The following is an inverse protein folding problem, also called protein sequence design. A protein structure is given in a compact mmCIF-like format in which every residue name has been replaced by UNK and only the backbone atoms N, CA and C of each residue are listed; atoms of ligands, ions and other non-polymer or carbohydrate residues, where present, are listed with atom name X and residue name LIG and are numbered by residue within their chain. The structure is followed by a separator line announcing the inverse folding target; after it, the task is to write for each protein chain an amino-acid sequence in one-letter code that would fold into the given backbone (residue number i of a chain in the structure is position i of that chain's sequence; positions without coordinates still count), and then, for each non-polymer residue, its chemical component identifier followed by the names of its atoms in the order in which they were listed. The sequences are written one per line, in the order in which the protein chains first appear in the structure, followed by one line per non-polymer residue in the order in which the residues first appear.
data_IF_077328375077
#
_entry.id   IF_077328375077
#
_cell.length_a   1.000
_cell.length_b   1.000
_cell.length_c   1.000
_cell.angle_alpha   90.00
_cell.angle_beta   90.00
_cell.angle_gamma   90.00
#
_symmetry.space_group_name_H-M   'P 1'
#
loop_
_entity.id
_entity.type
_entity.pdbx_description
1 polymer ?
#
# COMPACT_ATOMS: atom_id res chain seq x y z
N UNK A 1 39.49 -51.19 -58.67
CA UNK A 1 37.94 -51.28 -58.30
C UNK A 1 37.59 -50.51 -57.67
N UNK A 2 37.15 -48.93 -57.97
CA UNK A 2 37.05 -47.52 -57.49
C UNK A 2 35.97 -47.53 -57.02
N UNK A 3 35.85 -47.63 -55.72
CA UNK A 3 34.36 -47.19 -55.22
C UNK A 3 33.81 -45.35 -55.40
N UNK A 4 33.02 -45.47 -55.97
CA UNK A 4 32.51 -43.61 -55.97
C UNK A 4 31.20 -43.80 -54.63
N UNK A 5 31.53 -42.85 -53.48
CA UNK A 5 31.25 -42.09 -52.89
C UNK A 5 29.96 -40.87 -53.48
N UNK A 6 28.83 -41.02 -53.27
CA UNK A 6 27.63 -39.90 -53.86
C UNK A 6 27.09 -39.86 -52.56
N UNK A 7 27.61 -38.32 -52.14
CA UNK A 7 27.39 -37.62 -50.98
C UNK A 7 25.64 -36.69 -51.67
N UNK A 8 24.70 -37.39 -50.96
CA UNK A 8 23.45 -36.66 -50.53
C UNK A 8 23.22 -35.98 -49.52
N UNK A 9 23.33 -34.52 -49.73
CA UNK A 9 23.21 -33.62 -49.04
C UNK A 9 21.68 -33.25 -48.64
N UNK A 10 21.46 -33.63 -47.16
CA UNK A 10 19.93 -33.07 -46.90
C UNK A 10 19.39 -31.48 -46.25
N UNK A 11 19.32 -31.06 -47.23
CA UNK A 11 18.84 -29.67 -47.14
C UNK A 11 18.02 -29.78 -46.11
N UNK A 12 17.81 -29.45 -44.51
CA UNK A 12 17.33 -29.25 -43.67
C UNK A 12 17.19 -27.26 -43.79
N UNK A 13 15.48 -27.40 -44.07
CA UNK A 13 14.71 -26.09 -44.36
C UNK A 13 14.35 -25.66 -42.72
N UNK A 14 15.14 -24.79 -42.13
CA UNK A 14 14.52 -24.36 -40.79
C UNK A 14 13.29 -23.32 -41.10
N UNK A 15 12.51 -23.63 -40.48
CA UNK A 15 11.33 -22.92 -40.85
C UNK A 15 11.04 -22.36 -39.33
N UNK A 16 11.66 -20.42 -40.01
CA UNK A 16 11.39 -19.87 -38.49
C UNK A 16 10.14 -19.32 -38.10
N UNK A 17 9.56 -20.15 -36.95
CA UNK A 17 8.01 -19.50 -36.62
C UNK A 17 8.19 -18.18 -36.15
N UNK A 18 8.07 -17.06 -36.83
CA UNK A 18 8.01 -16.10 -36.21
C UNK A 18 6.59 -15.51 -35.35
N UNK A 19 6.77 -15.84 -34.25
CA UNK A 19 5.50 -15.65 -33.51
C UNK A 19 5.13 -14.33 -33.25
N UNK A 20 4.16 -13.73 -33.59
CA UNK A 20 4.00 -11.86 -33.59
C UNK A 20 3.93 -12.08 -31.43
N UNK A 21 5.08 -11.38 -31.03
CA UNK A 21 5.07 -10.59 -29.84
C UNK A 21 4.00 -9.89 -29.09
N UNK A 22 2.71 -11.02 -29.09
CA UNK A 22 1.83 -10.16 -28.13
C UNK A 22 1.77 -9.22 -27.55
N UNK A 23 2.63 -8.10 -27.18
CA UNK A 23 3.02 -7.18 -26.51
C UNK A 23 2.57 -6.19 -26.51
N UNK A 24 1.13 -5.89 -27.00
CA UNK A 24 0.34 -4.53 -26.63
C UNK A 24 -0.56 -4.56 -26.07
N UNK A 25 -0.63 -3.62 -25.53
CA UNK A 25 -1.99 -3.17 -24.59
C UNK A 25 -2.00 -3.36 -22.93
N UNK A 26 -0.89 -3.39 -22.45
CA UNK A 26 -0.90 -2.74 -20.86
C UNK A 26 -0.34 -1.35 -20.47
N UNK A 27 -1.39 -0.14 -21.37
CA UNK A 27 -0.77 1.05 -21.43
C UNK A 27 -1.93 2.43 -22.01
N UNK A 28 -3.31 1.68 -21.55
CA UNK A 28 -4.18 2.58 -21.59
C UNK A 28 -4.26 2.59 -20.12
N UNK A 29 -4.77 4.15 -19.82
CA UNK A 29 -5.30 4.19 -18.34
C UNK A 29 -6.48 3.39 -17.92
N UNK A 30 -7.09 3.95 -16.64
CA UNK A 30 -8.43 3.42 -16.03
C UNK A 30 -9.53 3.77 -16.44
N UNK A 31 -9.52 4.77 -17.76
CA UNK A 31 -10.80 4.92 -18.73
C UNK A 31 -10.83 4.77 -19.70
N UNK A 32 -9.76 4.04 -19.80
CA UNK A 32 -10.71 3.02 -21.30
C UNK A 32 -11.72 1.96 -21.05
N UNK A 33 -12.94 2.55 -21.74
CA UNK A 33 -13.83 2.01 -22.45
C UNK A 33 -13.96 0.56 -21.76
N UNK A 34 -13.30 -0.26 -22.49
CA UNK A 34 -13.32 -1.65 -21.92
C UNK A 34 -12.64 -2.24 -20.72
N UNK A 35 -12.02 -1.59 -19.78
CA UNK A 35 -11.65 -1.83 -18.73
C UNK A 35 -12.85 -1.42 -17.61
N UNK A 36 -13.10 -0.09 -17.44
CA UNK A 36 -14.15 0.21 -17.18
C UNK A 36 -16.08 -0.57 -16.91
N UNK A 37 -15.75 -0.75 -18.37
CA UNK A 37 -16.84 -2.25 -18.30
C UNK A 37 -16.81 -3.65 -18.09
N UNK A 38 -15.40 -4.20 -17.95
CA UNK A 38 -15.04 -5.23 -17.28
C UNK A 38 -14.97 -5.13 -15.72
N UNK A 39 -14.58 -3.87 -14.95
CA UNK A 39 -15.02 -3.71 -13.69
C UNK A 39 -16.41 -3.21 -13.42
N UNK A 40 -17.30 -3.26 -14.51
CA UNK A 40 -18.82 -3.10 -14.19
C UNK A 40 -19.80 -4.28 -14.28
N UNK A 41 -19.31 -5.50 -15.56
CA UNK A 41 -19.54 -6.84 -15.20
C UNK A 41 -18.86 -7.79 -14.26
N UNK A 42 -17.80 -7.49 -13.89
CA UNK A 42 -17.14 -8.59 -12.80
C UNK A 42 -17.50 -8.62 -11.35
N UNK A 43 -17.36 -6.67 -11.20
CA UNK A 43 -17.83 -6.53 -9.60
C UNK A 43 -19.54 -6.23 -9.50
N UNK A 44 -19.91 -6.76 -8.15
CA UNK A 44 -21.25 -6.38 -7.66
C UNK A 44 -21.06 -6.19 -5.95
N UNK A 45 -21.78 -5.38 -5.56
CA UNK A 45 -22.07 -4.90 -3.80
C UNK A 45 -22.31 -6.33 -3.42
N UNK A 46 -21.46 -6.14 -2.55
CA UNK A 46 -22.37 -7.47 -1.36
C UNK A 46 -21.38 -6.98 -0.05
N UNK A 47 -22.82 -6.99 0.83
CA UNK A 47 -22.37 -6.89 2.45
C UNK A 47 -22.16 -5.43 2.50
N UNK A 48 -21.07 -5.06 3.17
CA UNK A 48 -20.17 -4.03 3.57
C UNK A 48 -19.77 -3.39 2.43
N UNK A 49 -18.96 -4.67 1.19
CA UNK A 49 -18.34 -4.66 0.16
C UNK A 49 -19.02 -3.73 -0.57
N UNK A 50 -18.98 -2.73 -1.13
CA UNK A 50 -19.35 -2.11 -2.21
C UNK A 50 -18.39 -1.60 -3.31
N UNK A 51 -19.29 -1.15 -4.78
CA UNK A 51 -18.41 -1.43 -5.91
C UNK A 51 -17.61 0.58 -6.18
N UNK A 52 -18.16 1.04 -4.90
CA UNK A 52 -17.61 2.46 -4.88
C UNK A 52 -16.21 2.70 -4.62
N UNK A 53 -15.83 1.29 -3.95
CA UNK A 53 -14.43 1.07 -3.71
C UNK A 53 -13.23 0.79 -4.40
N UNK A 54 -14.12 0.89 -5.80
CA UNK A 54 -13.21 0.68 -7.18
C UNK A 54 -13.04 1.98 -7.69
N UNK A 55 -13.40 2.65 -7.32
CA UNK A 55 -13.29 4.53 -7.51
C UNK A 55 -12.14 5.20 -7.11
N UNK A 56 -11.20 5.63 -8.04
CA UNK A 56 -9.63 5.94 -7.66
C UNK A 56 -10.22 7.68 -7.11
N UNK A 57 -9.55 8.20 -5.63
CA UNK A 57 -9.54 9.20 -5.65
C UNK A 57 -8.48 10.47 -6.45
N UNK A 58 -8.63 11.72 -6.33
CA UNK A 58 -8.36 13.03 -7.01
C UNK A 58 -6.45 12.62 -7.01
N UNK A 59 -6.51 12.00 -5.49
CA UNK A 59 -5.01 11.68 -5.14
C UNK A 59 -4.47 10.29 -5.67
N UNK A 60 -5.20 9.49 -6.11
CA UNK A 60 -4.80 7.89 -6.31
C UNK A 60 -4.72 8.19 -7.70
N UNK A 61 -5.69 8.74 -8.34
CA UNK A 61 -5.49 8.93 -10.10
C UNK A 61 -4.64 9.89 -10.62
N UNK A 62 -4.08 10.96 -9.67
CA UNK A 62 -3.02 11.76 -10.15
C UNK A 62 -1.66 10.72 -9.99
N UNK A 63 -1.48 9.90 -8.73
CA UNK A 63 -0.21 8.71 -8.95
C UNK A 63 -0.35 7.85 -9.81
N UNK A 64 -1.40 7.39 -10.08
CA UNK A 64 -1.93 6.31 -10.79
C UNK A 64 -1.26 6.65 -13.11
N UNK A 65 -1.28 7.67 -12.84
CA UNK A 65 -1.20 8.12 -14.32
C UNK A 65 0.41 8.35 -15.05
N UNK A 66 0.28 7.75 -15.95
CA UNK A 66 1.96 7.41 -16.34
C UNK A 66 2.27 8.27 -16.52
N UNK A 67 1.32 9.16 -17.56
CA UNK A 67 2.24 10.52 -18.14
C UNK A 67 2.90 11.42 -17.07
N UNK A 68 2.76 11.34 -15.92
CA UNK A 68 3.28 12.16 -14.94
C UNK A 68 5.01 12.30 -15.36
N UNK A 69 5.17 12.72 -15.55
CA UNK A 69 6.82 13.06 -15.87
C UNK A 69 7.50 13.44 -14.61
N UNK A 70 8.96 13.68 -13.79
CA UNK A 70 8.85 13.88 -13.14
C UNK A 70 10.10 15.83 -13.19
N UNK A 71 9.46 16.39 -12.73
CA UNK A 71 9.17 17.97 -13.39
C UNK A 71 9.05 18.69 -12.07
N UNK A 72 9.25 20.03 -11.95
CA UNK A 72 9.41 20.90 -10.74
C UNK A 72 7.78 21.22 -10.62
N UNK A 73 6.56 21.36 -11.80
CA UNK A 73 5.29 21.29 -11.78
C UNK A 73 5.09 20.15 -10.72
N UNK A 74 5.39 19.38 -10.96
CA UNK A 74 4.66 17.72 -10.86
C UNK A 74 5.21 17.77 -8.77
N UNK A 75 6.61 18.15 -8.49
CA UNK A 75 7.07 18.45 -7.19
C UNK A 75 6.22 19.61 -6.63
N UNK A 76 5.55 20.72 -7.44
CA UNK A 76 4.95 21.60 -6.53
C UNK A 76 3.44 21.16 -5.93
N UNK A 77 3.12 19.93 -7.02
CA UNK A 77 1.66 19.26 -6.98
C UNK A 77 1.96 18.01 -5.97
N UNK A 78 2.65 17.48 -6.22
CA UNK A 78 2.93 16.68 -4.94
C UNK A 78 2.52 17.34 -3.96
N UNK A 79 3.65 18.44 -3.49
CA UNK A 79 3.64 18.70 -2.18
C UNK A 79 2.32 19.75 -2.21
N UNK A 80 1.63 20.29 -2.97
CA UNK A 80 0.09 20.28 -2.78
C UNK A 80 -0.84 19.36 -2.23
N UNK A 81 -0.87 18.04 -2.59
CA UNK A 81 -1.53 17.21 -2.22
C UNK A 81 -1.29 16.99 -0.85
N UNK A 82 0.48 16.56 -0.70
CA UNK A 82 0.37 16.46 0.64
C UNK A 82 -0.28 17.78 1.83
N UNK A 83 -0.13 18.60 1.54
CA UNK A 83 -0.51 19.46 2.32
C UNK A 83 -2.18 19.51 2.58
N UNK A 84 -2.93 19.15 1.26
CA UNK A 84 -4.16 18.77 1.38
C UNK A 84 -4.33 17.83 2.13
N UNK A 85 -3.67 16.73 2.24
CA UNK A 85 -4.03 15.60 3.25
C UNK A 85 -3.37 15.70 4.31
N UNK A 86 -2.74 16.36 4.81
CA UNK A 86 -2.49 16.73 5.75
C UNK A 86 -3.10 17.67 6.73
N UNK A 87 -4.00 18.50 5.98
CA UNK A 87 -4.88 19.46 6.66
C UNK A 87 -6.04 18.73 6.91
N UNK A 88 -6.84 16.96 6.64
CA UNK A 88 -7.34 16.64 7.10
C UNK A 88 -7.07 15.16 8.21
N UNK A 89 -5.77 15.27 8.42
CA UNK A 89 -5.35 14.31 9.45
C UNK A 89 -6.15 15.28 10.71
N UNK A 90 -6.64 14.26 11.86
CA UNK A 90 -7.09 14.63 12.78
C UNK A 90 -6.32 14.10 13.91
N UNK A 91 -6.04 15.10 14.67
CA UNK A 91 -4.99 14.84 16.22
C UNK A 91 -5.83 14.46 16.99
N UNK A 92 -5.10 13.91 18.32
CA UNK A 92 -5.78 13.61 19.42
C UNK A 92 -6.12 14.65 20.34
N UNK A 93 -7.29 15.73 19.80
CA UNK A 93 -7.67 16.72 20.81
C UNK A 93 -7.56 17.03 22.33
N UNK A 94 -7.21 15.87 23.02
CA UNK A 94 -7.09 15.92 24.84
C UNK A 94 -5.77 15.34 24.96
N UNK A 95 -4.56 15.95 23.69
CA UNK A 95 -3.57 15.06 23.91
C UNK A 95 -2.72 14.14 24.06
N UNK A 96 -3.44 12.44 24.48
CA UNK A 96 -2.80 11.67 24.39
C UNK A 96 -2.80 11.21 23.75
N UNK A 97 -1.35 10.90 23.10
CA UNK A 97 -0.95 10.11 21.83
C UNK A 97 -0.57 8.88 21.97
N UNK A 98 -0.83 7.98 23.03
CA UNK A 98 -0.33 6.79 23.14
C UNK A 98 -1.67 5.72 24.24
N UNK A 99 -1.74 4.73 23.79
CA UNK A 99 -2.61 3.51 24.12
C UNK A 99 -2.11 2.66 24.54
N UNK A 100 -2.42 1.27 24.26
CA UNK A 100 -1.66 0.13 24.66
C UNK A 100 -1.00 -0.60 23.55
N UNK A 101 0.44 -0.74 23.97
CA UNK A 101 1.54 -1.18 23.13
C UNK A 101 0.79 -3.12 22.67
N UNK A 102 0.26 -3.73 23.58
CA UNK A 102 -0.38 -4.79 23.41
C UNK A 102 -1.24 -4.91 22.74
N UNK A 103 -2.63 -3.96 22.46
CA UNK A 103 -3.52 -3.75 21.69
C UNK A 103 -3.27 -3.22 20.18
N UNK A 104 -1.84 -2.46 20.48
CA UNK A 104 -1.04 -2.36 19.20
C UNK A 104 -0.68 -3.43 18.44
N UNK A 105 -0.01 -3.99 19.11
CA UNK A 105 -0.06 -5.46 18.80
C UNK A 105 -0.51 -6.19 17.67
N UNK A 106 -1.73 -6.51 18.55
CA UNK A 106 -2.61 -7.37 18.24
C UNK A 106 -3.22 -6.53 17.04
N UNK A 107 -3.85 -5.21 17.09
CA UNK A 107 -4.09 -4.36 15.52
C UNK A 107 -3.24 -4.19 14.60
N UNK A 108 -1.84 -4.34 14.71
CA UNK A 108 -0.63 -4.74 13.94
C UNK A 108 -0.88 -6.13 13.12
N UNK A 109 -1.24 -7.09 14.02
CA UNK A 109 -0.90 -8.41 13.22
C UNK A 109 -2.09 -8.34 12.41
N UNK A 110 -3.28 -7.99 12.49
CA UNK A 110 -4.91 -8.91 12.29
C UNK A 110 -4.55 -7.61 10.88
N UNK A 111 -5.23 -8.83 9.94
CA UNK A 111 -5.59 -8.23 8.86
C UNK A 111 -7.43 -8.86 8.45
N UNK A 112 -7.54 -8.70 9.34
CA UNK A 112 -9.13 -8.84 9.78
C UNK A 112 -9.99 -7.62 9.27
N UNK A 113 -11.30 -7.75 8.40
CA UNK A 113 -12.29 -6.31 8.00
C UNK A 113 -11.94 -6.05 6.63
N UNK A 114 -13.53 -5.43 6.99
CA UNK A 114 -13.73 -4.60 5.22
C UNK A 114 -14.20 -5.72 4.25
N UNK A 115 -14.19 -6.80 4.31
CA UNK A 115 -14.55 -8.19 3.57
C UNK A 115 -16.24 -7.79 3.62
N UNK A 116 -17.03 -9.03 2.86
CA UNK A 116 -17.88 -8.92 2.40
C UNK A 116 -18.89 -9.49 3.08
N UNK A 117 -18.85 -10.23 3.92
CA UNK A 117 -19.11 -10.97 5.96
C UNK A 117 -19.29 -10.35 6.84
N UNK A 118 -17.89 -9.28 6.79
CA UNK A 118 -17.75 -8.74 8.20
C UNK A 118 -19.30 -7.59 8.53
N UNK A 119 -19.08 -7.36 9.71
CA UNK A 119 -20.33 -6.59 10.48
C UNK A 119 -19.90 -5.26 10.14
N UNK A 120 -20.58 -4.13 9.82
CA UNK A 120 -20.11 -3.08 9.38
C UNK A 120 -19.37 -1.84 10.81
N UNK A 121 -19.84 -2.58 11.94
CA UNK A 121 -19.39 -1.80 13.21
C UNK A 121 -18.09 -2.62 14.16
N UNK A 122 -17.50 -4.00 13.16
CA UNK A 122 -16.60 -4.64 13.58
C UNK A 122 -15.23 -3.44 13.75
N UNK A 123 -14.50 -3.82 14.52
CA UNK A 123 -13.14 -3.74 14.35
C UNK A 123 -12.19 -4.08 13.44
N UNK A 124 -11.92 -3.61 12.76
CA UNK A 124 -10.86 -3.97 11.61
C UNK A 124 -9.17 -4.06 12.18
N UNK A 125 -8.50 -5.02 11.47
CA UNK A 125 -6.97 -5.06 11.25
C UNK A 125 -6.37 -4.10 10.97
N UNK A 126 -4.88 -3.69 11.29
CA UNK A 126 -4.36 -2.65 10.28
C UNK A 126 -3.32 -3.18 9.78
N UNK A 127 -3.16 -4.66 9.59
CA UNK A 127 -2.40 -5.59 8.72
C UNK A 127 -0.82 -4.93 8.54
N UNK A 128 0.10 -4.22 9.50
CA UNK A 128 0.88 -3.44 9.42
C UNK A 128 2.41 -4.56 9.16
N UNK A 129 2.25 -5.80 9.16
CA UNK A 129 3.20 -6.78 9.54
C UNK A 129 3.31 -7.20 7.86
N UNK A 130 2.59 -7.25 6.85
CA UNK A 130 2.53 -7.25 5.63
C UNK A 130 2.93 -6.34 4.38
N UNK A 131 3.68 -5.38 5.30
CA UNK A 131 4.57 -4.26 4.63
C UNK A 131 5.65 -3.30 5.59
N UNK A 132 5.59 -4.45 6.58
CA UNK A 132 7.13 -3.49 7.54
C UNK A 132 7.17 -4.84 9.12
N UNK A 133 8.39 -4.87 9.00
CA UNK A 133 8.97 -5.52 10.14
C UNK A 133 8.88 -4.73 11.24
N UNK A 134 8.15 -5.17 12.24
CA UNK A 134 7.72 -4.20 13.43
C UNK A 134 8.12 -4.75 14.99
N UNK A 135 8.08 -5.96 15.73
CA UNK A 135 8.51 -6.59 16.68
C UNK A 135 9.45 -7.23 15.85
N UNK A 136 10.40 -7.60 17.03
CA UNK A 136 11.55 -8.90 16.73
C UNK A 136 11.21 -10.62 17.29
N UNK A 137 9.78 -10.06 18.04
CA UNK A 137 9.06 -11.45 18.33
C UNK A 137 8.41 -11.94 16.97
N UNK A 138 8.03 -11.42 16.10
CA UNK A 138 7.19 -11.60 14.60
C UNK A 138 8.25 -11.77 13.38
N UNK A 139 8.32 -13.06 13.05
CA UNK A 139 9.67 -13.66 12.06
C UNK A 139 8.66 -13.58 10.44
N UNK A 140 7.49 -13.35 10.63
CA UNK A 140 6.77 -13.03 9.22
C UNK A 140 6.43 -12.16 8.80
N UNK A 141 7.17 -11.18 8.17
CA UNK A 141 6.97 -9.78 7.74
C UNK A 141 7.09 -9.22 6.13
N UNK A 142 6.81 -8.59 5.67
CA UNK A 142 6.85 -8.25 4.47
C UNK A 142 7.68 -6.79 4.32
N UNK A 143 8.30 -6.20 3.37
CA UNK A 143 9.63 -5.96 3.40
C UNK A 143 9.18 -4.11 2.49
N UNK A 144 8.39 -4.11 1.96
CA UNK A 144 7.66 -3.55 0.92
C UNK A 144 7.42 -1.84 1.57
N UNK A 145 7.48 -1.83 2.92
CA UNK A 145 7.80 -0.94 4.06
C UNK A 145 9.50 -0.79 4.65
N UNK A 146 9.22 0.36 4.85
CA UNK A 146 10.89 0.16 5.98
C UNK A 146 10.64 -0.93 7.31
N UNK A 147 12.00 -0.84 7.75
CA UNK A 147 11.88 -1.68 8.90
C UNK A 147 11.35 -0.67 10.46
N UNK A 148 10.91 -1.26 10.99
CA UNK A 148 10.44 -0.22 12.21
C UNK A 148 10.80 -0.81 13.45
N UNK A 149 11.55 -1.46 13.18
CA UNK A 149 12.91 -1.84 14.41
C UNK A 149 13.14 -1.01 15.34
N UNK A 150 13.09 -1.18 16.59
CA UNK A 150 13.56 0.31 17.69
C UNK A 150 13.01 1.76 17.26
N UNK A 151 11.86 1.55 16.35
CA UNK A 151 11.51 3.20 15.84
C UNK A 151 11.30 4.09 16.84
N UNK A 152 11.11 3.73 18.14
CA UNK A 152 11.06 4.28 19.52
C UNK A 152 12.19 5.17 19.86
N UNK A 153 13.34 4.06 19.76
CA UNK A 153 14.55 4.37 20.58
C UNK A 153 15.23 5.23 19.10
N UNK A 154 15.19 5.46 18.25
CA UNK A 154 16.17 5.88 17.21
C UNK A 154 15.28 7.05 16.88
N UNK A 155 13.90 7.50 16.76
CA UNK A 155 13.61 8.75 16.65
C UNK A 155 12.81 9.42 17.55
N UNK A 156 12.98 8.85 19.19
CA UNK A 156 12.43 9.45 20.33
C UNK A 156 11.01 9.91 20.30
N UNK A 157 10.47 10.54 21.17
CA UNK A 157 9.39 10.55 21.44
C UNK A 157 8.46 12.15 21.52
N UNK A 158 9.44 13.04 20.72
CA UNK A 158 9.15 14.66 20.90
C UNK A 158 7.19 14.38 20.11
N UNK A 159 7.01 15.97 20.59
CA UNK A 159 6.02 16.47 19.76
C UNK A 159 6.00 16.20 18.36
N UNK A 160 7.11 16.42 17.60
CA UNK A 160 7.28 16.58 16.23
C UNK A 160 7.30 15.09 15.90
N UNK A 161 7.92 14.02 16.82
CA UNK A 161 7.74 12.62 15.75
C UNK A 161 6.49 12.13 15.91
N UNK A 162 5.61 12.54 16.93
CA UNK A 162 4.56 11.85 17.48
C UNK A 162 3.26 12.09 16.40
N UNK A 163 3.70 13.59 16.58
CA UNK A 163 2.61 13.90 14.80
C UNK A 163 2.98 13.62 13.83
N UNK A 164 4.36 13.20 13.75
CA UNK A 164 4.64 12.68 11.62
C UNK A 164 4.03 11.38 12.46
N UNK A 165 4.59 10.70 12.98
CA UNK A 165 4.07 9.01 13.15
C UNK A 165 2.83 8.77 13.10
N UNK A 166 1.73 9.89 13.47
CA UNK A 166 -0.05 9.59 13.92
C UNK A 166 0.07 10.35 12.78
N UNK A 167 0.42 11.25 11.90
CA UNK A 167 0.09 11.83 10.56
C UNK A 167 0.23 10.74 9.53
N UNK A 168 1.38 9.80 9.31
CA UNK A 168 1.70 8.71 8.73
C UNK A 168 0.53 7.63 8.80
N UNK A 169 0.43 7.27 10.38
CA UNK A 169 -0.74 6.22 10.38
C UNK A 169 -2.28 6.80 9.81
N UNK A 170 -2.63 7.71 10.15
CA UNK A 170 -3.73 8.10 9.94
C UNK A 170 -3.97 8.40 8.48
N UNK A 171 -3.13 9.30 7.52
CA UNK A 171 -2.66 9.59 6.25
C UNK A 171 -1.91 9.48 5.80
N UNK A 172 -1.33 8.05 5.28
CA UNK A 172 -0.05 8.10 4.53
C UNK A 172 0.46 9.31 3.65
N UNK A 173 -0.60 9.55 2.88
CA UNK A 173 -0.52 10.53 1.41
C UNK A 173 -0.12 12.33 2.48
N UNK A 174 -0.32 12.30 3.30
CA UNK A 174 -0.11 13.55 4.60
C UNK A 174 1.31 14.00 4.47
N UNK A 175 2.58 12.81 4.02
CA UNK A 175 3.66 12.72 4.14
C UNK A 175 4.70 12.79 2.71
N UNK A 176 3.75 11.72 1.64
CA UNK A 176 4.42 11.53 0.82
C UNK A 176 3.17 11.11 -0.17
N UNK A 177 2.84 12.00 -1.57
CA UNK A 177 1.48 12.19 -2.27
C UNK A 177 1.20 10.78 -2.74
N UNK A 178 2.12 10.04 -2.94
CA UNK A 178 1.69 8.86 -3.74
C UNK A 178 2.10 7.49 -3.17
N UNK A 179 2.37 7.54 -1.49
CA UNK A 179 2.26 6.77 -1.00
C UNK A 179 1.73 5.48 -1.23
N UNK A 180 2.01 4.02 -0.92
CA UNK A 180 0.84 2.78 -0.98
C UNK A 180 0.57 2.67 0.13
N UNK A 181 1.17 3.06 1.30
CA UNK A 181 0.90 2.68 2.81
C UNK A 181 -0.77 3.17 3.07
N UNK A 182 -1.74 2.53 3.37
CA UNK A 182 -2.91 2.54 4.01
C UNK A 182 -2.85 3.64 4.68
N UNK A 183 -4.47 4.61 4.52
CA UNK A 183 -4.75 5.87 5.00
C UNK A 183 -5.46 5.53 6.22
N UNK A 184 -5.10 4.56 7.09
CA UNK A 184 -6.02 3.87 8.14
C UNK A 184 -6.65 4.70 8.56
N UNK A 185 -6.69 5.86 9.16
CA UNK A 185 -7.57 6.50 10.10
C UNK A 185 -8.68 7.66 9.08
N UNK A 186 -8.01 7.92 7.66
CA UNK A 186 -8.60 8.96 6.66
C UNK A 186 -9.84 8.03 6.02
N UNK A 187 -9.60 6.65 6.16
CA UNK A 187 -10.53 6.13 5.27
C UNK A 187 -11.67 5.15 6.21
N UNK A 188 -11.32 5.46 7.21
CA UNK A 188 -12.31 5.36 8.67
C UNK A 188 -11.81 3.27 8.67
N UNK A 189 -10.58 2.92 8.13
CA UNK A 189 -10.23 1.39 8.49
C UNK A 189 -9.57 1.25 9.89
N UNK A 190 -9.04 1.82 10.63
CA UNK A 190 -8.72 1.91 11.69
C UNK A 190 -9.20 3.34 12.59
N UNK A 191 -9.61 3.00 13.67
CA UNK A 191 -10.57 3.91 15.27
C UNK A 191 -8.91 4.77 15.77
N UNK A 192 -9.25 5.51 15.90
CA UNK A 192 -8.50 6.88 16.83
C UNK A 192 -7.91 6.36 18.34
N UNK A 193 -8.90 5.54 18.87
CA UNK A 193 -7.82 4.56 20.12
C UNK A 193 -6.87 3.27 19.22
N UNK A 194 -7.22 2.40 18.60
CA UNK A 194 -6.34 1.73 17.44
C UNK A 194 -5.21 2.57 16.76
N UNK A 195 -5.32 3.71 16.76
CA UNK A 195 -4.38 4.71 16.04
C UNK A 195 -3.37 4.95 17.36
N UNK A 196 -3.65 5.05 18.59
CA UNK A 196 -2.98 5.46 20.01
C UNK A 196 -2.21 4.09 20.22
N UNK A 197 -2.84 2.68 20.09
CA UNK A 197 -2.56 1.57 20.50
C UNK A 197 -1.09 1.14 19.08
N UNK A 198 -1.40 1.87 18.33
CA UNK A 198 -0.26 1.54 17.04
C UNK A 198 1.02 2.50 17.25
N UNK A 199 0.40 3.57 17.69
CA UNK A 199 1.29 4.60 18.14
C UNK A 199 2.22 3.93 20.01
N UNK A 200 1.49 3.68 20.64
CA UNK A 200 2.27 3.10 21.85
C UNK A 200 3.22 1.77 20.89
N UNK A 201 2.50 0.74 20.23
CA UNK A 201 3.67 0.19 19.85
C UNK A 201 5.12 -0.05 19.16
N UNK A 202 4.98 1.67 18.65
CA UNK A 202 5.77 2.09 17.74
C UNK A 202 6.96 2.98 19.12
N UNK A 203 6.44 3.63 20.21
CA UNK A 203 6.87 4.93 20.86
C UNK A 203 6.65 4.40 22.16
N UNK A 204 6.66 3.71 22.79
CA UNK A 204 6.05 3.18 24.39
C UNK A 204 7.92 2.16 24.79
N UNK A 205 8.75 3.14 25.27
CA UNK A 205 10.18 2.33 25.67
C UNK A 205 9.79 0.58 26.09
N UNK A 206 8.41 0.52 26.78
CA UNK A 206 8.47 -1.07 26.91
C UNK A 206 7.87 -2.24 26.41
N UNK A 207 7.64 -1.17 24.50
CA UNK A 207 6.75 -1.98 24.01
C UNK A 207 8.13 -2.95 23.58
N UNK A 208 7.78 -3.98 22.76
CA UNK A 208 9.39 -5.40 22.56
C UNK A 208 9.56 -4.48 21.09
N UNK A 209 8.64 -3.72 20.46
CA UNK A 209 9.55 -2.84 19.26
C UNK A 209 11.13 -2.10 19.92
N UNK A 210 11.14 -1.83 21.07
CA UNK A 210 11.75 -0.74 21.40
C UNK A 210 13.00 -1.80 22.78
N UNK A 211 12.63 -2.41 22.57
CA UNK A 211 13.93 -3.67 23.42
C UNK A 211 15.00 -3.77 22.73
#
# INVERSE_FOLDING_TARGET
MTIKITTTACLTALIAWTMPALADGWGEGADDASFQAMLKSGFRDKGIATTDRLNQDATQAFCSDPTIADSPAMTKRRAQIEAENMASVKFPSDGKWLGDWKEGEKVAQSGRGLTWSDKADAANGGNCYNCHQISPMEIAYGTIGPSLLGYGKIRGDSDEVKRATWAKIYNAKATNACSNMPRGGHKGIITEQQIRDLMALLLDPKSPVNQ
#
